data_IF_210313728285
#
_entry.id   IF_210313728285
#
_cell.length_a   1.000
_cell.length_b   1.000
_cell.length_c   1.000
_cell.angle_alpha   90.00
_cell.angle_beta   90.00
_cell.angle_gamma   90.00
#
_symmetry.space_group_name_H-M   'P 1'
#
loop_
_entity.id
_entity.type
_entity.pdbx_description
1 polymer ?
#
# COMPACT_ATOMS: atom_id res chain seq x y z
N UNK A 1 -15.18 1.19 -17.28
CA UNK A 1 -14.57 2.14 -16.67
C UNK A 1 -14.02 1.00 -15.67
N UNK A 2 -12.89 0.84 -15.81
CA UNK A 2 -12.20 -0.31 -14.90
C UNK A 2 -11.35 0.29 -13.74
N UNK A 3 -11.78 0.16 -12.59
CA UNK A 3 -11.00 1.26 -11.30
C UNK A 3 -9.41 0.93 -11.49
N UNK A 4 -8.71 0.33 -12.45
CA UNK A 4 -7.29 0.29 -12.49
C UNK A 4 -6.57 1.32 -12.41
N UNK A 5 -6.92 2.65 -12.75
CA UNK A 5 -6.33 3.58 -13.41
C UNK A 5 -5.76 4.40 -12.80
N UNK A 6 -5.76 4.58 -10.97
CA UNK A 6 -5.20 5.46 -10.15
C UNK A 6 -4.56 4.83 -8.76
N UNK A 7 -4.27 3.48 -8.87
CA UNK A 7 -3.75 3.16 -7.31
C UNK A 7 -2.05 3.66 -8.29
N UNK A 8 -1.06 4.13 -6.75
CA UNK A 8 -0.12 4.85 -6.86
C UNK A 8 1.37 3.97 -7.12
N UNK A 9 1.15 2.65 -7.22
CA UNK A 9 1.80 1.84 -7.95
C UNK A 9 1.03 0.61 -8.70
N UNK A 10 1.83 0.73 -9.76
CA UNK A 10 1.83 -0.41 -10.99
C UNK A 10 2.01 -1.65 -11.01
N UNK A 11 0.65 -2.42 -11.21
CA UNK A 11 0.55 -4.07 -11.21
C UNK A 11 1.00 -4.53 -9.67
N UNK A 12 0.18 -3.12 -8.78
CA UNK A 12 0.04 -3.49 -7.47
C UNK A 12 -0.19 -5.22 -7.00
N UNK A 13 -1.41 -6.02 -7.59
CA UNK A 13 -1.84 -7.26 -7.37
C UNK A 13 -0.43 -8.44 -7.81
N UNK A 14 0.02 -7.75 -8.27
CA UNK A 14 1.30 -8.67 -9.01
C UNK A 14 2.52 -8.72 -8.72
N UNK A 15 2.75 -7.78 -7.60
CA UNK A 15 4.10 -7.29 -7.22
C UNK A 15 4.13 -8.16 -5.36
N UNK A 16 5.52 -8.80 -5.36
CA UNK A 16 5.92 -9.49 -4.08
C UNK A 16 6.00 -8.79 -3.19
N UNK A 17 5.75 -9.32 -1.67
CA UNK A 17 5.77 -9.00 -0.74
C UNK A 17 7.52 -7.84 -0.39
N UNK A 18 8.33 -8.40 -0.99
CA UNK A 18 9.96 -7.48 -0.90
C UNK A 18 9.73 -6.40 -1.97
N UNK A 19 8.91 -6.40 -3.33
CA UNK A 19 8.88 -5.49 -3.69
C UNK A 19 8.05 -4.55 -3.24
N UNK A 20 7.00 -5.02 -2.82
CA UNK A 20 5.96 -3.69 -1.90
C UNK A 20 6.76 -3.06 -0.78
N UNK A 21 7.23 -3.67 -0.16
CA UNK A 21 8.67 -3.40 1.03
C UNK A 21 9.39 -2.16 0.61
N UNK A 22 9.85 -2.61 -0.58
CA UNK A 22 10.73 -1.41 -1.36
C UNK A 22 10.51 -0.05 -1.70
N UNK A 23 8.71 -0.42 -2.51
CA UNK A 23 7.78 0.72 -3.25
C UNK A 23 7.41 1.51 -2.15
N UNK A 24 7.05 0.83 -0.93
CA UNK A 24 6.01 1.46 0.07
C UNK A 24 7.09 2.38 0.63
N UNK A 25 8.25 1.86 0.63
CA UNK A 25 9.32 3.14 1.51
C UNK A 25 9.45 4.70 1.04
N UNK A 26 9.15 4.79 -0.56
CA UNK A 26 8.86 6.14 -1.46
C UNK A 26 7.65 6.85 -1.35
N UNK A 27 6.42 6.19 -0.90
CA UNK A 27 4.63 6.21 -0.56
C UNK A 27 4.95 7.38 0.69
N UNK A 28 4.18 8.66 0.08
CA UNK A 28 3.53 9.64 1.56
C UNK A 28 2.58 8.64 2.20
N UNK A 29 1.86 9.14 2.96
CA UNK A 29 0.99 8.83 4.08
C UNK A 29 -0.77 8.46 3.30
N UNK A 30 -0.76 9.80 1.85
CA UNK A 30 -2.32 9.84 1.41
C UNK A 30 -2.19 8.27 0.36
N UNK A 31 -1.01 8.22 -0.11
CA UNK A 31 -0.60 7.16 -1.15
C UNK A 31 -1.10 5.20 -0.48
N UNK A 32 -0.14 5.48 0.52
CA UNK A 32 -0.14 3.95 1.87
C UNK A 32 -2.05 3.95 2.15
N UNK A 33 -2.67 5.29 2.59
CA UNK A 33 -4.13 4.90 2.86
C UNK A 33 -5.00 4.21 1.68
N UNK A 34 -4.38 4.42 0.66
CA UNK A 34 -5.03 4.90 -0.73
C UNK A 34 -4.79 3.13 -0.80
N UNK A 35 -3.38 2.75 -0.60
CA UNK A 35 -3.78 1.21 -0.78
C UNK A 35 -4.27 0.33 0.08
N UNK A 36 -3.85 0.67 0.92
CA UNK A 36 -5.01 -0.14 2.60
C UNK A 36 -6.63 -0.01 1.96
N UNK A 37 -7.14 1.15 1.89
CA UNK A 37 -8.57 0.95 1.15
C UNK A 37 -8.54 -0.34 0.25
N UNK A 38 -8.07 0.07 -0.84
CA UNK A 38 -8.04 -0.61 -2.06
C UNK A 38 -7.87 -2.41 -1.65
N UNK A 39 -6.89 -2.80 -0.67
CA UNK A 39 -6.70 -3.77 0.11
C UNK A 39 -7.90 -4.81 0.53
N UNK A 40 -8.55 -3.31 1.57
CA UNK A 40 -9.50 -4.41 1.92
C UNK A 40 -10.34 -4.33 1.32
N UNK A 41 -10.39 -4.04 0.16
CA UNK A 41 -11.77 -4.19 -1.22
C UNK A 41 -11.60 -5.14 -2.18
N UNK A 42 -10.06 -5.24 -2.00
CA UNK A 42 -10.09 -6.37 -3.61
C UNK A 42 -9.31 -7.60 -3.37
N UNK A 43 -8.35 -7.55 -1.90
CA UNK A 43 -7.67 -9.05 -1.92
C UNK A 43 -7.36 -9.19 -0.36
N UNK A 44 -7.85 -8.21 0.60
CA UNK A 44 -7.61 -8.95 1.99
C UNK A 44 -6.29 -9.54 2.18
N UNK A 45 -5.48 -9.12 1.92
CA UNK A 45 -4.29 -9.71 2.25
C UNK A 45 -3.38 -9.40 3.64
N UNK A 46 -4.15 -10.25 4.41
CA UNK A 46 -3.45 -9.84 5.90
C UNK A 46 -1.79 -9.29 6.09
N UNK A 47 -0.58 -9.96 5.36
CA UNK A 47 0.37 -9.35 5.63
C UNK A 47 0.65 -8.33 4.78
N UNK A 48 -0.05 -7.96 3.71
CA UNK A 48 0.32 -6.96 3.04
C UNK A 48 -0.50 -5.19 4.07
N UNK A 49 -1.79 -5.63 4.41
CA UNK A 49 -2.14 -4.64 5.33
C UNK A 49 -1.19 -4.34 6.61
N UNK A 50 -0.49 -5.02 7.24
CA UNK A 50 0.31 -5.28 8.26
C UNK A 50 1.62 -4.30 7.79
N UNK A 51 2.13 -4.43 6.78
CA UNK A 51 2.97 -3.64 6.21
C UNK A 51 2.82 -2.54 5.98
N UNK A 52 1.46 -1.75 5.03
CA UNK A 52 1.21 -0.36 4.77
C UNK A 52 0.83 0.08 6.24
N UNK A 53 0.21 -0.66 7.13
CA UNK A 53 -0.03 0.02 8.60
C UNK A 53 1.09 0.01 9.27
N UNK A 54 2.04 -0.51 9.41
CA UNK A 54 4.13 -0.24 9.88
C UNK A 54 4.25 1.13 9.50
N UNK A 55 4.31 1.15 8.17
CA UNK A 55 4.79 1.91 7.50
C UNK A 55 4.24 3.32 7.26
N UNK A 56 2.56 3.30 7.71
CA UNK A 56 1.79 4.73 7.99
C UNK A 56 2.15 5.40 9.48
N UNK A 57 2.37 4.16 10.31
CA UNK A 57 3.00 4.24 11.70
C UNK A 57 4.26 4.78 12.33
N UNK A 58 4.90 4.74 11.31
CA UNK A 58 6.20 5.15 10.54
C UNK A 58 6.53 6.81 10.45
N UNK A 59 5.62 7.08 9.88
CA UNK A 59 4.99 8.49 9.10
C UNK A 59 4.84 8.95 9.81
N UNK A 60 3.75 8.76 11.09
CA UNK A 60 2.91 9.73 11.82
C UNK A 60 4.32 9.83 12.85
N UNK A 61 5.23 8.57 13.45
CA UNK A 61 5.61 9.01 14.48
C UNK A 61 6.67 9.93 14.54
N UNK A 62 7.24 10.51 13.46
CA UNK A 62 8.15 11.10 12.87
C UNK A 62 7.77 12.82 12.87
N UNK A 63 7.23 13.41 14.26
CA UNK A 63 6.56 14.36 14.55
C UNK A 63 6.78 14.60 15.69
#
# INVERSE_FOLDING_TARGET
MSRDERLPVVDYDQISIETLQQVIMRLNHDELRQLSAYESEHADRPLVKRILEARMAQLESVV
#
